data_IF_868582633903
#
_entry.id   IF_868582633903
#
_cell.length_a   1.000
_cell.length_b   1.000
_cell.length_c   1.000
_cell.angle_alpha   90.00
_cell.angle_beta   90.00
_cell.angle_gamma   90.00
#
_symmetry.space_group_name_H-M   'P 1'
#
loop_
_entity.id
_entity.type
_entity.pdbx_description
1 polymer ?
#
# COMPACT_ATOMS: atom_id res chain seq x y z
N UNK A 1 -5.36 1.70 -0.87
CA UNK A 1 -5.39 3.05 -0.13
C UNK A 1 -6.15 3.65 0.47
N UNK A 2 -6.28 4.41 1.70
CA UNK A 2 -7.23 4.27 2.90
C UNK A 2 -7.43 6.21 2.67
N UNK A 3 -8.69 6.62 2.24
CA UNK A 3 -9.16 7.75 2.64
C UNK A 3 -9.97 8.15 4.21
N UNK A 4 -9.26 9.17 4.28
CA UNK A 4 -9.94 9.31 5.88
C UNK A 4 -10.05 10.61 5.99
N UNK A 5 -11.49 11.42 6.74
CA UNK A 5 -11.00 12.33 7.15
C UNK A 5 -12.08 12.14 8.24
N UNK A 6 -11.03 13.29 9.10
CA UNK A 6 -11.40 13.34 10.16
C UNK A 6 -10.95 12.04 11.48
N UNK A 7 -12.06 11.38 12.10
CA UNK A 7 -12.12 10.23 12.66
C UNK A 7 -12.42 8.97 11.61
N UNK A 8 -13.26 8.74 10.49
CA UNK A 8 -13.68 8.15 9.78
C UNK A 8 -13.00 8.00 8.56
N UNK A 9 -13.09 6.44 8.50
CA UNK A 9 -12.74 5.92 6.83
C UNK A 9 -13.82 5.99 6.04
N UNK A 10 -13.34 6.68 4.82
CA UNK A 10 -14.90 7.05 3.72
C UNK A 10 -14.28 5.84 2.72
N UNK A 11 -13.29 5.64 2.31
CA UNK A 11 -12.76 4.59 1.48
C UNK A 11 -11.60 4.03 1.38
N UNK A 12 -11.75 2.37 0.98
CA UNK A 12 -10.74 2.00 0.86
C UNK A 12 -10.14 1.49 -0.72
N UNK A 13 -9.17 2.11 -1.02
CA UNK A 13 -8.28 1.63 -2.36
C UNK A 13 -8.12 0.41 -2.75
N UNK A 14 -8.63 -0.56 -3.41
CA UNK A 14 -7.50 -1.89 -3.49
C UNK A 14 -7.21 -2.27 -4.71
N UNK A 15 -7.74 -1.29 -5.72
CA UNK A 15 -7.01 -1.97 -6.82
C UNK A 15 -5.68 -0.85 -7.52
N UNK A 16 -5.71 0.35 -7.86
CA UNK A 16 -4.74 1.19 -7.45
C UNK A 16 -4.69 2.22 -7.06
N UNK A 17 -4.35 1.91 -5.52
CA UNK A 17 -3.92 3.45 -5.29
C UNK A 17 -3.02 4.11 -5.50
N UNK A 18 -2.48 5.67 -5.62
CA UNK A 18 -1.74 6.57 -6.02
C UNK A 18 -0.94 6.96 -4.57
N UNK A 19 -0.68 7.98 -4.64
CA UNK A 19 0.12 9.05 -3.97
C UNK A 19 1.35 8.99 -3.79
N UNK A 20 2.05 7.34 -4.20
CA UNK A 20 3.51 7.19 -3.19
C UNK A 20 4.40 8.51 -3.69
N UNK A 21 4.60 9.08 -5.12
CA UNK A 21 5.65 10.48 -5.25
C UNK A 21 5.15 11.20 -4.24
N UNK A 22 3.84 11.73 -3.63
CA UNK A 22 3.52 12.72 -3.06
C UNK A 22 4.24 12.80 -1.11
N UNK A 23 3.83 11.42 -0.76
CA UNK A 23 4.07 11.11 -0.12
C UNK A 23 5.77 11.09 0.12
N UNK A 24 6.52 10.07 -0.77
CA UNK A 24 7.83 10.47 -0.53
C UNK A 24 8.33 12.45 -0.83
N UNK A 25 7.93 12.88 -1.20
CA UNK A 25 8.41 14.26 -1.38
C UNK A 25 8.12 14.82 -0.08
N UNK A 26 6.80 14.82 0.63
CA UNK A 26 6.19 15.50 2.15
C UNK A 26 7.07 15.09 2.74
N UNK A 27 7.44 13.83 2.90
CA UNK A 27 7.54 13.34 4.28
C UNK A 27 8.87 12.54 4.00
N UNK A 28 9.78 12.28 3.07
CA UNK A 28 11.10 11.59 2.72
C UNK A 28 11.09 10.40 2.52
N UNK A 29 9.67 9.62 3.13
CA UNK A 29 9.35 7.78 3.35
C UNK A 29 9.45 7.47 1.73
N UNK A 30 10.21 6.25 1.81
CA UNK A 30 10.51 5.63 0.51
C UNK A 30 8.94 4.31 0.79
N UNK A 31 8.07 4.87 -0.03
CA UNK A 31 6.66 4.18 0.09
C UNK A 31 6.96 2.93 -0.78
N UNK A 32 8.07 3.15 -2.06
CA UNK A 32 8.06 2.39 -2.86
C UNK A 32 8.47 1.31 -3.00
N UNK A 33 9.92 1.38 -1.81
CA UNK A 33 10.84 0.44 -1.69
C UNK A 33 10.07 -0.15 -0.31
N UNK A 34 9.24 0.34 0.45
CA UNK A 34 8.62 -0.23 1.06
C UNK A 34 7.76 -1.29 0.99
N UNK A 35 7.16 -1.17 -0.38
CA UNK A 35 6.03 -2.01 -1.11
C UNK A 35 6.91 -2.94 -1.60
N UNK A 36 8.32 -3.08 -2.68
CA UNK A 36 8.73 -3.34 -3.58
C UNK A 36 8.93 -4.50 -2.14
N UNK A 37 9.76 -4.40 -0.82
CA UNK A 37 10.63 -5.48 0.01
C UNK A 37 9.14 -6.28 0.46
N UNK A 38 8.00 -5.60 1.10
CA UNK A 38 6.83 -6.73 1.42
C UNK A 38 6.74 -7.64 -0.11
N UNK A 39 6.16 -6.93 -1.46
CA UNK A 39 5.97 -7.85 -2.63
C UNK A 39 7.30 -9.34 -2.37
N UNK A 40 8.85 -8.55 -2.12
CA UNK A 40 9.45 -9.39 -2.15
C UNK A 40 9.62 -10.41 -1.06
N UNK A 41 9.25 -10.25 -0.54
CA UNK A 41 9.07 -11.32 0.98
C UNK A 41 7.24 -12.19 0.36
N UNK A 42 6.92 -11.76 0.33
CA UNK A 42 5.52 -12.69 -0.36
C UNK A 42 5.95 -13.62 -1.37
N UNK A 43 6.18 -13.00 -2.27
CA UNK A 43 6.80 -13.79 -3.56
C UNK A 43 7.71 -15.05 -2.86
N UNK A 44 8.90 -14.52 -2.18
CA UNK A 44 9.74 -15.72 -0.90
C UNK A 44 9.81 -16.38 -0.18
N UNK A 45 8.33 -16.21 0.23
CA UNK A 45 7.65 -17.38 1.07
C UNK A 45 6.38 -17.95 0.49
N UNK A 46 6.39 -18.56 -0.82
CA UNK A 46 5.88 -18.70 -1.82
C UNK A 46 4.05 -18.45 -1.45
N UNK A 47 3.63 -17.21 -1.15
CA UNK A 47 2.44 -16.88 -0.58
C UNK A 47 1.45 -17.18 -1.65
N UNK A 48 0.79 -18.50 -0.50
CA UNK A 48 -0.48 -18.57 -1.53
C UNK A 48 -1.10 -17.07 -1.34
N UNK A 49 -1.91 -17.03 -2.71
CA UNK A 49 -3.11 -16.07 -3.31
C UNK A 49 -4.59 -16.57 -2.24
N UNK A 50 -4.24 -15.57 -1.42
CA UNK A 50 -5.36 -15.66 -0.07
C UNK A 50 -6.94 -15.21 -1.43
N UNK A 51 -7.74 -16.59 -1.49
CA UNK A 51 -9.19 -16.33 -2.34
C UNK A 51 -9.86 -14.95 -1.42
N UNK A 52 -10.06 -14.15 -2.74
CA UNK A 52 -10.97 -12.75 -2.42
C UNK A 52 -12.36 -13.52 -2.18
N UNK A 53 -11.77 -12.97 -0.59
CA UNK A 53 -13.71 -13.49 0.00
C UNK A 53 -14.57 -12.79 -0.44
#
# INVERSE_FOLDING_TARGET
GLDVIGDYVTEVNVTSPTCFVEIAEQTGFDVAGMFVQALEKAVAAGAAVPAAA
#
